data_IF_726982513905
#
_entry.id   IF_726982513905
#
_cell.length_a   1.000
_cell.length_b   1.000
_cell.length_c   1.000
_cell.angle_alpha   90.00
_cell.angle_beta   90.00
_cell.angle_gamma   90.00
#
_symmetry.space_group_name_H-M   'P 1'
#
loop_
_entity.id
_entity.type
_entity.pdbx_description
1 polymer ?
#
# COMPACT_ATOMS: atom_id res chain seq x y z
N UNK A 1 5.36 -27.44 -31.35
CA UNK A 1 6.35 -26.52 -30.29
C UNK A 1 5.41 -26.10 -29.22
N UNK A 2 5.15 -26.75 -28.05
CA UNK A 2 4.63 -26.20 -26.74
C UNK A 2 5.60 -25.87 -26.08
N UNK A 3 5.59 -24.88 -25.26
CA UNK A 3 6.96 -24.28 -24.20
C UNK A 3 5.86 -24.80 -22.84
N UNK A 4 6.66 -25.89 -21.93
CA UNK A 4 6.26 -26.27 -20.52
C UNK A 4 6.40 -25.42 -19.38
N UNK A 5 6.42 -24.23 -19.06
CA UNK A 5 6.44 -23.82 -17.62
C UNK A 5 6.57 -24.41 -16.63
N UNK A 6 7.51 -25.36 -16.84
CA UNK A 6 8.02 -25.98 -15.52
C UNK A 6 8.29 -24.78 -14.16
N UNK A 7 6.95 -24.19 -13.48
CA UNK A 7 7.70 -23.36 -12.18
C UNK A 7 8.00 -24.01 -11.06
N UNK A 8 9.03 -24.45 -11.19
CA UNK A 8 10.10 -24.63 -9.74
C UNK A 8 9.83 -23.51 -8.80
N UNK A 9 8.75 -23.73 -8.03
CA UNK A 9 8.41 -22.83 -7.20
C UNK A 9 10.00 -23.77 -5.92
N UNK A 10 10.95 -22.99 -6.14
CA UNK A 10 12.17 -22.94 -4.83
C UNK A 10 11.98 -22.72 -3.53
N UNK A 11 11.82 -24.13 -2.95
CA UNK A 11 12.27 -24.21 -1.59
C UNK A 11 12.97 -23.40 -0.83
N UNK A 12 12.08 -22.44 -0.11
CA UNK A 12 13.33 -21.37 0.20
C UNK A 12 14.19 -22.27 1.48
N UNK A 13 15.64 -22.61 1.03
CA UNK A 13 16.77 -23.08 1.39
C UNK A 13 16.64 -22.49 3.14
N UNK A 14 16.83 -21.39 3.36
CA UNK A 14 17.25 -20.58 4.52
C UNK A 14 16.11 -20.36 5.59
N UNK A 15 15.42 -20.82 6.72
CA UNK A 15 14.79 -20.51 7.08
C UNK A 15 15.20 -18.99 8.03
N UNK A 16 15.89 -17.75 7.32
CA UNK A 16 15.86 -16.87 7.88
C UNK A 16 15.38 -15.80 6.47
N UNK A 17 15.17 -16.76 5.39
CA UNK A 17 14.38 -15.96 4.06
C UNK A 17 12.79 -16.17 4.45
N UNK A 18 12.33 -16.70 4.99
CA UNK A 18 10.69 -16.91 5.09
C UNK A 18 10.51 -16.16 6.46
N UNK A 19 10.95 -15.27 6.98
CA UNK A 19 11.41 -14.12 7.85
C UNK A 19 10.73 -13.02 6.96
N UNK A 20 11.07 -12.81 5.36
CA UNK A 20 11.15 -11.39 4.97
C UNK A 20 10.50 -11.86 3.84
N UNK A 21 8.74 -12.13 3.98
CA UNK A 21 8.43 -12.37 3.47
C UNK A 21 7.43 -10.86 3.47
N UNK A 22 7.36 -9.48 2.54
CA UNK A 22 7.14 -8.55 2.75
C UNK A 22 5.81 -8.60 2.48
N UNK A 23 4.64 -8.64 3.60
CA UNK A 23 3.60 -8.53 3.32
C UNK A 23 3.02 -7.18 2.98
N UNK A 24 1.88 -7.47 1.79
CA UNK A 24 1.29 -5.68 1.22
C UNK A 24 1.23 -4.93 2.05
N UNK A 25 1.11 -3.78 2.44
CA UNK A 25 0.19 -2.77 3.04
C UNK A 25 -1.21 -3.02 2.81
N UNK A 26 -1.76 -3.35 3.99
CA UNK A 26 -3.18 -3.70 3.93
C UNK A 26 -4.19 -2.18 3.52
N UNK A 27 -5.03 -2.68 2.67
CA UNK A 27 -5.80 -1.62 2.24
C UNK A 27 -6.80 -0.92 3.45
N UNK A 28 -6.99 0.31 3.61
CA UNK A 28 -7.39 0.64 4.70
C UNK A 28 -8.91 0.04 4.74
N UNK A 29 -9.39 -0.01 6.08
CA UNK A 29 -10.65 -0.30 5.90
C UNK A 29 -12.01 1.04 6.41
N UNK A 30 -13.02 0.38 5.16
CA UNK A 30 -13.86 1.61 5.11
C UNK A 30 -15.11 1.86 6.53
N UNK A 31 -15.62 2.56 6.88
CA UNK A 31 -16.85 2.51 7.26
C UNK A 31 -17.93 2.63 6.58
N UNK A 32 -18.97 1.78 6.72
CA UNK A 32 -20.04 1.56 6.24
C UNK A 32 -20.27 2.93 5.36
N UNK A 33 -20.31 2.99 4.51
CA UNK A 33 -21.34 3.92 3.89
C UNK A 33 -20.41 5.09 3.18
N UNK A 34 -18.93 5.15 3.72
CA UNK A 34 -17.77 5.21 3.10
C UNK A 34 -17.73 5.44 1.42
N UNK A 35 -17.36 6.68 0.63
CA UNK A 35 -17.28 6.43 -0.85
C UNK A 35 -15.98 5.42 -0.71
N UNK A 36 -16.36 4.94 -1.81
CA UNK A 36 -14.94 3.89 -2.73
C UNK A 36 -13.89 4.71 -3.17
N UNK A 37 -12.37 4.13 -3.11
CA UNK A 37 -11.77 4.60 -3.57
C UNK A 37 -11.76 5.22 -4.85
N UNK A 38 -12.79 4.18 -5.94
CA UNK A 38 -12.99 4.26 -7.31
C UNK A 38 -14.03 5.39 -7.80
N UNK A 39 -14.92 6.41 -6.29
CA UNK A 39 -15.84 7.10 -6.76
C UNK A 39 -14.66 8.50 -6.28
N UNK A 40 -14.15 8.65 -5.15
CA UNK A 40 -13.22 9.68 -5.11
C UNK A 40 -11.99 9.75 -5.78
N UNK A 41 -11.83 9.26 -6.96
CA UNK A 41 -10.88 9.17 -8.11
C UNK A 41 -12.17 9.82 -9.33
N UNK A 42 -13.32 9.30 -9.70
CA UNK A 42 -14.31 10.18 -10.25
C UNK A 42 -14.38 11.78 -9.79
N UNK A 43 -14.24 11.88 -8.09
CA UNK A 43 -14.45 13.06 -7.72
C UNK A 43 -13.30 14.03 -8.22
N UNK A 44 -12.11 13.28 -8.05
CA UNK A 44 -10.78 14.26 -8.02
C UNK A 44 -10.63 14.47 -9.39
N UNK A 45 -11.05 13.94 -10.80
CA UNK A 45 -11.41 13.90 -11.92
C UNK A 45 -12.41 15.26 -12.39
N UNK A 46 -13.58 15.63 -11.37
CA UNK A 46 -14.36 16.80 -11.23
C UNK A 46 -13.92 17.73 -10.73
N UNK A 47 -12.36 17.82 -10.15
CA UNK A 47 -12.15 18.72 -9.50
C UNK A 47 -12.45 19.04 -8.00
N UNK A 48 -13.35 17.93 -7.24
CA UNK A 48 -13.55 17.91 -5.90
C UNK A 48 -12.83 17.78 -4.92
N UNK A 49 -12.32 19.29 -4.09
CA UNK A 49 -11.61 19.01 -3.30
C UNK A 49 -11.50 18.21 -2.24
N UNK A 50 -12.80 17.93 -1.95
CA UNK A 50 -13.25 17.26 -0.78
C UNK A 50 -12.70 15.71 -0.88
N UNK A 51 -13.05 15.51 -1.93
CA UNK A 51 -12.65 13.87 -2.68
C UNK A 51 -11.47 13.68 -2.63
N UNK A 52 -10.32 14.54 -2.91
CA UNK A 52 -9.36 14.88 -2.78
C UNK A 52 -8.77 14.58 -1.50
N UNK A 53 -9.14 15.58 -0.26
CA UNK A 53 -8.71 15.22 0.87
C UNK A 53 -8.64 13.88 1.25
N UNK A 54 -10.29 13.54 1.52
CA UNK A 54 -10.51 12.12 1.50
C UNK A 54 -9.58 11.14 1.12
N UNK A 55 -9.26 10.81 0.05
CA UNK A 55 -8.00 10.07 -0.43
C UNK A 55 -6.94 10.15 0.48
N UNK A 56 -6.70 11.31 0.30
CA UNK A 56 -5.46 11.61 1.25
C UNK A 56 -5.20 10.95 2.36
N UNK A 57 -6.53 11.37 3.57
CA UNK A 57 -6.49 10.98 4.83
C UNK A 57 -6.56 9.53 5.35
N UNK A 58 -7.48 9.14 4.01
CA UNK A 58 -7.67 7.57 4.02
C UNK A 58 -6.15 6.96 3.71
N UNK A 59 -5.60 7.27 3.26
CA UNK A 59 -4.24 6.90 2.97
C UNK A 59 -2.58 7.44 3.64
N UNK A 60 -2.55 8.51 4.25
CA UNK A 60 -1.91 8.79 5.28
C UNK A 60 -0.80 8.05 5.90
N UNK A 61 -1.88 6.68 6.62
CA UNK A 61 -1.60 6.12 7.54
C UNK A 61 -0.51 5.00 7.10
N UNK A 62 -0.58 4.11 5.41
CA UNK A 62 -0.34 3.42 4.87
C UNK A 62 1.11 4.09 4.65
N UNK A 63 1.14 5.58 4.00
CA UNK A 63 2.16 6.40 3.40
C UNK A 63 3.64 6.24 4.10
N UNK A 64 2.35 6.98 5.80
CA UNK A 64 3.92 6.88 6.92
C UNK A 64 4.02 5.21 7.22
N UNK A 65 3.93 4.32 7.00
CA UNK A 65 4.32 3.09 7.12
C UNK A 65 5.14 2.56 6.51
N UNK A 66 5.17 2.80 5.52
CA UNK A 66 6.03 3.11 4.14
C UNK A 66 7.67 3.46 4.48
N UNK A 67 7.24 5.00 4.62
CA UNK A 67 8.25 5.68 5.19
C UNK A 67 9.12 5.18 6.29
N UNK A 68 8.41 5.16 7.72
CA UNK A 68 9.24 4.91 8.12
C UNK A 68 9.74 3.68 8.03
N UNK A 69 9.39 2.54 7.23
CA UNK A 69 10.26 1.25 6.68
C UNK A 69 11.33 1.36 5.80
N UNK A 70 11.38 2.81 5.31
CA UNK A 70 12.53 2.58 3.68
C UNK A 70 13.47 3.44 5.10
N UNK A 71 12.86 4.83 5.72
CA UNK A 71 13.67 5.73 6.44
C UNK A 71 14.75 5.25 7.67
N UNK A 72 13.85 4.18 8.65
CA UNK A 72 14.22 3.33 9.70
C UNK A 72 14.84 4.47 10.99
N UNK A 73 14.19 5.84 10.56
CA UNK A 73 14.41 6.94 11.42
C UNK A 73 12.71 7.60 11.64
N UNK A 74 12.25 7.77 12.87
CA UNK A 74 10.88 8.14 13.36
C UNK A 74 10.65 9.90 12.78
N UNK A 75 12.27 10.57 13.15
CA UNK A 75 11.91 12.07 13.36
C UNK A 75 11.96 12.86 11.66
N UNK A 76 12.99 11.91 11.05
CA UNK A 76 12.73 12.50 9.30
C UNK A 76 11.24 12.35 8.55
N UNK A 77 10.97 11.11 9.23
CA UNK A 77 9.68 10.70 8.46
C UNK A 77 8.42 11.31 8.47
N UNK A 78 8.10 12.07 10.07
CA UNK A 78 7.14 13.30 10.42
C UNK A 78 7.21 14.44 9.34
N UNK A 79 8.62 14.92 9.20
CA UNK A 79 8.97 16.05 8.28
C UNK A 79 8.42 16.11 6.80
N UNK A 80 8.33 14.83 6.19
CA UNK A 80 8.06 14.89 4.79
C UNK A 80 6.47 14.68 4.53
N UNK A 81 5.87 14.74 5.92
CA UNK A 81 4.12 14.29 5.45
C UNK A 81 3.11 15.63 6.23
#
# INVERSE_FOLDING_TARGET
MAIDFSSTAGVPDDPAEARNVRLPAAAPVLEPGAPSDLDLMHGIQAEDPEALSQLYDRYNGIIKALILRVIHNEAEADDLL
#
